data_IF_298204259414
#
_entry.id   IF_298204259414
#
_cell.length_a   1.000
_cell.length_b   1.000
_cell.length_c   1.000
_cell.angle_alpha   90.00
_cell.angle_beta   90.00
_cell.angle_gamma   90.00
#
_symmetry.space_group_name_H-M   'P 1'
#
loop_
_entity.id
_entity.type
_entity.pdbx_description
1 polymer ?
#
# COMPACT_ATOMS: atom_id res chain seq x y z
N UNK A 1 -12.16 -10.42 18.55
CA UNK A 1 -10.88 -9.96 18.31
C UNK A 1 -10.64 -8.49 17.91
N UNK A 2 -9.77 -7.41 18.60
CA UNK A 2 -10.13 -6.37 17.96
C UNK A 2 -9.88 -5.87 16.77
N UNK A 3 -8.89 -6.24 15.90
CA UNK A 3 -8.58 -5.73 14.41
C UNK A 3 -9.42 -6.39 13.77
N UNK A 4 -10.04 -7.55 13.66
CA UNK A 4 -10.96 -7.87 13.11
C UNK A 4 -12.38 -6.95 12.70
N UNK A 5 -12.88 -7.14 14.23
CA UNK A 5 -13.67 -6.43 14.24
C UNK A 5 -13.45 -4.51 13.82
N UNK A 6 -12.48 -3.83 13.91
CA UNK A 6 -12.13 -2.90 13.52
C UNK A 6 -12.18 -3.09 11.48
N UNK A 7 -11.54 -4.21 11.13
CA UNK A 7 -11.62 -3.99 9.66
C UNK A 7 -12.86 -4.25 9.10
N UNK A 8 -14.23 -4.75 9.64
CA UNK A 8 -15.03 -5.39 9.54
C UNK A 8 -16.15 -3.54 9.40
N UNK A 9 -16.08 -3.11 10.37
CA UNK A 9 -16.15 -1.53 10.66
C UNK A 9 -15.75 -0.66 9.86
N UNK A 10 -14.35 -0.78 9.66
CA UNK A 10 -14.47 0.43 8.04
C UNK A 10 -14.51 -0.35 6.66
N UNK A 11 -14.67 -1.32 6.86
CA UNK A 11 -14.60 -2.01 5.38
C UNK A 11 -15.99 -1.67 4.80
N UNK A 12 -16.90 -1.93 5.97
CA UNK A 12 -18.47 -1.57 5.72
C UNK A 12 -18.38 -0.01 5.73
N UNK A 13 -17.63 0.95 6.05
CA UNK A 13 -17.86 2.30 6.05
C UNK A 13 -17.64 3.06 4.85
N UNK A 14 -16.36 2.12 4.09
CA UNK A 14 -16.34 2.74 3.14
C UNK A 14 -16.93 2.23 1.60
N UNK A 15 -17.91 1.66 1.82
CA UNK A 15 -19.03 0.98 1.16
C UNK A 15 -19.93 2.51 0.58
N UNK A 16 -19.97 3.61 2.14
CA UNK A 16 -20.65 4.45 1.96
C UNK A 16 -19.92 5.52 0.54
N UNK A 17 -20.67 6.63 -0.34
CA UNK A 17 -20.05 6.92 -1.70
C UNK A 17 -19.02 7.99 -1.65
N UNK A 18 -19.37 8.67 -0.45
CA UNK A 18 -18.13 9.80 0.23
C UNK A 18 -16.72 9.24 0.00
N UNK A 19 -16.33 7.66 0.41
CA UNK A 19 -15.22 6.89 0.61
C UNK A 19 -15.17 5.88 -0.18
N UNK A 20 -15.85 6.15 -1.37
CA UNK A 20 -15.73 4.56 -2.37
C UNK A 20 -14.41 4.08 -3.12
N UNK A 21 -13.47 5.63 -3.00
CA UNK A 21 -12.48 5.55 -3.36
C UNK A 21 -10.52 5.12 -2.69
N UNK A 22 -11.81 4.74 -1.07
CA UNK A 22 -10.60 4.37 0.05
C UNK A 22 -10.90 2.90 0.20
N UNK A 23 -9.66 2.55 1.19
CA UNK A 23 -9.74 1.07 0.46
C UNK A 23 -8.76 0.98 2.09
N UNK A 24 -8.92 0.08 3.13
CA UNK A 24 -8.22 -0.17 4.32
C UNK A 24 -7.15 -1.43 3.91
N UNK A 25 -5.67 -0.96 4.42
CA UNK A 25 -4.94 -1.63 4.35
C UNK A 25 -4.53 -2.33 4.86
N UNK A 26 -4.69 -1.87 6.46
CA UNK A 26 -4.22 -2.80 7.85
C UNK A 26 -4.37 -2.30 9.02
N UNK A 27 -4.53 -3.28 9.64
CA UNK A 27 -4.87 -2.56 11.12
C UNK A 27 -4.26 -3.61 11.93
N UNK A 28 -3.33 -2.39 12.95
CA UNK A 28 -2.28 -2.92 13.56
C UNK A 28 -2.94 -2.50 15.39
N UNK A 29 -2.85 -3.25 16.52
CA UNK A 29 -3.00 -3.40 17.62
C UNK A 29 -2.56 -3.96 18.32
N UNK A 30 -1.10 -3.68 19.45
CA UNK A 30 -0.33 -3.74 20.06
C UNK A 30 -0.68 -3.53 21.68
N UNK A 31 -2.04 -3.71 22.34
CA UNK A 31 -2.67 -3.30 23.27
C UNK A 31 -2.85 -1.88 24.07
N UNK A 32 -1.80 -1.41 23.31
CA UNK A 32 -1.62 0.37 24.01
C UNK A 32 -2.27 1.29 22.59
N UNK A 33 -1.19 0.93 21.37
CA UNK A 33 -2.22 1.48 20.13
C UNK A 33 -2.45 1.28 18.99
N UNK A 34 -3.86 1.54 18.60
CA UNK A 34 -4.41 0.80 17.39
C UNK A 34 -4.06 1.95 16.12
N UNK A 35 -3.53 1.30 15.36
CA UNK A 35 -3.00 2.18 13.98
C UNK A 35 -3.64 1.24 12.68
N UNK A 36 -4.77 2.06 12.19
CA UNK A 36 -5.55 2.05 10.94
C UNK A 36 -4.96 2.51 9.65
N UNK A 37 -4.06 2.15 8.76
CA UNK A 37 -3.56 2.40 7.75
C UNK A 37 -4.57 1.86 6.87
N UNK A 38 -4.99 3.15 5.77
CA UNK A 38 -5.44 3.69 5.01
C UNK A 38 -5.00 3.64 3.44
N UNK A 39 -5.21 3.57 2.50
CA UNK A 39 -4.95 4.18 0.98
C UNK A 39 -6.52 4.59 0.26
N UNK A 40 -5.96 4.73 -0.98
CA UNK A 40 -6.87 5.96 -2.04
C UNK A 40 -6.45 5.27 -3.21
N UNK A 41 -7.24 5.28 -4.17
CA UNK A 41 -7.19 4.67 -5.75
C UNK A 41 -6.61 6.45 -6.44
N UNK A 42 -7.14 7.34 -6.04
CA UNK A 42 -6.43 8.57 -6.13
C UNK A 42 -5.43 9.19 -5.35
N UNK A 43 -6.23 9.60 -4.77
CA UNK A 43 -4.67 10.41 -3.36
C UNK A 43 -5.86 10.18 -1.87
N UNK A 44 -5.46 9.86 -0.48
CA UNK A 44 -5.45 9.77 0.13
C UNK A 44 -5.54 11.16 0.64
N UNK A 45 -7.20 12.31 1.27
CA UNK A 45 -6.97 13.30 1.80
C UNK A 45 -7.22 13.60 3.28
N UNK A 46 -6.27 13.95 3.75
CA UNK A 46 -6.14 14.38 5.51
C UNK A 46 -7.32 14.43 6.48
N UNK A 47 -8.06 15.38 5.11
CA UNK A 47 -9.41 15.28 6.37
C UNK A 47 -10.03 14.16 6.08
N UNK A 48 -10.11 13.29 4.85
CA UNK A 48 -11.07 12.17 5.21
C UNK A 48 -10.12 11.02 6.43
N UNK A 49 -9.30 10.99 6.56
CA UNK A 49 -8.52 10.04 7.55
C UNK A 49 -9.29 11.19 8.74
N UNK A 50 -9.13 11.98 9.34
CA UNK A 50 -9.44 12.51 10.60
C UNK A 50 -11.00 12.80 10.42
N UNK A 51 -11.97 12.28 9.45
CA UNK A 51 -13.42 11.90 9.86
C UNK A 51 -13.60 10.60 10.56
N UNK A 52 -12.58 9.26 9.90
CA UNK A 52 -12.81 8.28 9.99
C UNK A 52 -12.11 7.82 11.41
N UNK A 53 -10.94 8.55 11.96
CA UNK A 53 -10.89 8.50 12.85
C UNK A 53 -11.53 9.09 14.11
N UNK A 54 -12.15 9.82 13.82
CA UNK A 54 -13.15 10.38 14.72
C UNK A 54 -14.43 9.62 15.11
N UNK A 55 -14.79 8.93 13.86
CA UNK A 55 -16.12 7.78 13.89
C UNK A 55 -16.01 6.79 14.44
N UNK A 56 -14.83 6.41 13.95
CA UNK A 56 -13.88 4.63 14.80
C UNK A 56 -13.83 5.20 15.94
N UNK A 57 -13.01 6.50 16.85
CA UNK A 57 -13.03 6.45 18.65
C UNK A 57 -14.54 6.25 18.54
N UNK A 58 -15.52 6.85 18.26
CA UNK A 58 -17.40 6.81 18.71
C UNK A 58 -17.52 5.60 18.86
N UNK A 59 -17.51 4.60 17.71
CA UNK A 59 -17.53 3.48 17.51
C UNK A 59 -17.42 2.80 18.39
N UNK A 60 -16.04 2.44 18.65
CA UNK A 60 -15.14 1.95 19.52
C UNK A 60 -15.73 1.97 20.93
N UNK A 61 -15.66 3.59 21.37
CA UNK A 61 -16.48 3.46 22.59
C UNK A 61 -17.94 3.50 23.31
N UNK A 62 -18.55 3.39 21.95
CA UNK A 62 -20.21 2.76 22.48
C UNK A 62 -20.16 1.57 22.28
N UNK A 63 -19.04 0.50 21.44
CA UNK A 63 -19.15 -0.72 21.48
C UNK A 63 -18.41 -1.23 22.65
N UNK A 64 -17.63 -0.43 23.40
CA UNK A 64 -16.93 -1.12 24.90
C UNK A 64 -15.63 -1.82 24.28
N UNK A 65 -15.32 -1.97 23.02
CA UNK A 65 -14.45 -2.91 22.54
C UNK A 65 -13.27 -3.23 22.99
N UNK A 66 -12.38 -1.74 23.30
CA UNK A 66 -11.12 -1.72 24.54
C UNK A 66 -11.24 -1.06 24.99
N UNK A 67 -11.42 -1.81 26.30
CA UNK A 67 -11.45 -1.07 27.76
C UNK A 67 -10.40 -0.08 28.63
N UNK A 68 -9.02 -0.89 28.18
CA UNK A 68 -7.45 -0.17 28.47
C UNK A 68 -7.65 1.11 28.02
N UNK A 69 -6.95 2.17 28.25
CA UNK A 69 -6.17 3.00 27.77
C UNK A 69 -5.69 2.84 26.67
N UNK A 70 -6.02 3.44 24.94
CA UNK A 70 -5.18 3.16 23.90
C UNK A 70 -5.05 4.75 23.62
N UNK A 71 -4.21 4.31 22.58
CA UNK A 71 -4.01 5.81 21.65
C UNK A 71 -4.46 5.29 20.03
N UNK A 72 -5.41 6.31 19.60
CA UNK A 72 -5.82 5.48 17.94
C UNK A 72 -5.40 6.85 16.98
N UNK A 73 -4.66 6.09 16.28
CA UNK A 73 -4.19 6.85 14.71
C UNK A 73 -4.71 6.30 13.64
N UNK A 74 -5.47 6.92 12.90
CA UNK A 74 -5.65 6.87 11.17
C UNK A 74 -5.22 7.42 10.61
N UNK A 75 -3.74 6.56 9.34
CA UNK A 75 -3.06 7.13 8.70
C UNK A 75 -3.40 6.66 7.57
N UNK A 76 -2.18 7.31 6.47
CA UNK A 76 -2.17 7.13 5.08
C UNK A 76 -0.99 5.46 5.32
N UNK A 77 -1.08 5.05 4.42
CA UNK A 77 0.00 3.60 4.51
C UNK A 77 1.42 4.35 3.99
N UNK A 78 1.28 5.35 3.50
CA UNK A 78 2.63 6.29 3.15
C UNK A 78 3.50 5.26 2.42
N UNK A 79 4.55 6.21 1.67
CA UNK A 79 5.93 5.73 0.41
C UNK A 79 6.51 4.90 1.13
N UNK A 80 6.90 4.91 2.74
CA UNK A 80 7.94 4.07 3.34
C UNK A 80 7.15 2.66 4.12
N UNK A 81 5.89 2.50 3.81
CA UNK A 81 5.72 0.54 4.02
C UNK A 81 5.48 0.10 2.60
N UNK A 82 5.66 -1.13 2.74
CA UNK A 82 5.55 -1.64 1.53
C UNK A 82 4.31 -1.93 1.18
N UNK A 83 3.91 -2.07 -0.35
CA UNK A 83 2.63 -2.14 -0.93
C UNK A 83 2.37 -3.86 -0.47
N UNK A 84 0.84 -3.39 0.17
CA UNK A 84 0.30 -4.71 0.30
C UNK A 84 -0.61 -5.29 -0.82
N UNK A 85 -1.48 -4.50 -1.09
CA UNK A 85 -2.66 -4.40 -2.00
C UNK A 85 -2.88 -5.00 -3.62
N UNK A 86 -3.48 -5.43 -4.05
CA UNK A 86 -3.53 -5.42 -5.57
C UNK A 86 -3.74 -4.16 -6.24
N UNK A 87 -4.76 -3.41 -5.37
CA UNK A 87 -5.44 -1.61 -5.78
C UNK A 87 -3.70 -0.94 -5.49
N UNK A 88 -2.92 -1.11 -4.24
CA UNK A 88 -2.13 -0.13 -4.70
C UNK A 88 -1.10 -0.44 -5.65
N UNK A 89 -0.64 -1.59 -6.06
CA UNK A 89 -0.11 -1.82 -7.02
C UNK A 89 -0.86 -1.12 -8.75
N UNK A 90 -1.84 -1.38 -8.63
CA UNK A 90 -2.44 -0.82 -9.84
C UNK A 90 -2.34 0.89 -9.73
N UNK A 91 -2.57 1.43 -8.04
CA UNK A 91 -2.09 3.17 -8.10
C UNK A 91 -1.01 3.05 -8.56
N UNK A 92 -0.20 2.42 -8.22
CA UNK A 92 1.48 3.13 -8.44
C UNK A 92 2.18 2.76 -9.99
N UNK A 93 1.15 2.24 -10.44
CA UNK A 93 1.48 2.06 -12.65
C UNK A 93 2.11 3.32 -12.55
N UNK A 94 3.45 3.42 -13.37
CA UNK A 94 4.21 4.61 -14.02
C UNK A 94 5.28 5.01 -13.06
N UNK A 95 5.27 4.74 -11.93
CA UNK A 95 6.45 4.66 -10.31
C UNK A 95 7.53 4.11 -10.74
N UNK A 96 8.34 4.52 -10.20
CA UNK A 96 9.72 3.63 -9.88
C UNK A 96 9.63 2.81 -8.29
N UNK A 97 9.52 1.20 -8.78
CA UNK A 97 9.80 0.66 -7.44
C UNK A 97 10.91 -0.83 -7.35
N UNK A 98 11.25 -0.34 -6.51
CA UNK A 98 12.10 -1.32 -5.73
C UNK A 98 11.78 -2.83 -5.24
N UNK A 99 11.59 -4.07 -5.21
CA UNK A 99 10.74 -5.21 -5.47
C UNK A 99 11.91 -5.97 -4.79
N UNK A 100 11.54 -6.37 -3.84
CA UNK A 100 12.50 -7.72 -2.67
C UNK A 100 12.07 -8.80 -3.14
N UNK A 101 12.60 -9.84 -3.54
CA UNK A 101 11.77 -11.33 -3.84
C UNK A 101 12.30 -12.18 -2.71
N UNK A 102 11.30 -13.34 -2.61
CA UNK A 102 11.85 -14.35 -1.53
C UNK A 102 12.56 -15.05 -1.42
N UNK A 103 13.83 -15.25 -2.86
CA UNK A 103 15.26 -15.61 -3.22
C UNK A 103 16.04 -14.76 -2.38
N UNK A 104 16.02 -13.50 -1.71
CA UNK A 104 16.86 -12.55 -1.41
C UNK A 104 17.28 -11.73 -2.49
N UNK A 105 16.76 -11.62 -3.52
CA UNK A 105 17.00 -10.63 -4.63
C UNK A 105 16.18 -9.42 -4.59
N UNK A 106 17.03 -8.08 -5.32
CA UNK A 106 16.18 -7.28 -5.14
C UNK A 106 16.22 -6.44 -6.84
N UNK A 107 14.99 -6.45 -7.51
CA UNK A 107 15.20 -5.76 -8.57
C UNK A 107 14.31 -4.15 -8.42
N UNK A 108 14.69 -3.68 -9.15
CA UNK A 108 14.49 -2.31 -9.61
C UNK A 108 13.77 -1.77 -11.04
N UNK A 109 12.75 -1.03 -11.04
CA UNK A 109 12.39 -0.65 -12.44
C UNK A 109 10.74 -0.09 -12.11
N UNK A 110 10.48 0.60 -13.05
CA UNK A 110 9.17 1.10 -13.39
C UNK A 110 8.18 0.24 -13.70
N UNK A 111 7.27 0.60 -12.82
CA UNK A 111 6.15 -1.02 -12.83
C UNK A 111 4.85 0.21 -13.92
N UNK A 112 5.22 -0.75 -14.71
CA UNK A 112 4.29 -0.29 -15.96
C UNK A 112 3.24 -1.31 -16.19
N UNK A 113 2.64 -2.74 -15.62
CA UNK A 113 1.35 -3.40 -16.00
C UNK A 113 1.26 -4.14 -14.65
N UNK A 114 -0.31 -4.22 -14.24
CA UNK A 114 -0.29 -5.20 -13.21
C UNK A 114 -1.65 -6.02 -13.99
N UNK A 115 -0.91 -7.46 -13.94
CA UNK A 115 -1.76 -8.29 -14.37
C UNK A 115 -2.16 -9.46 -13.77
N UNK A 116 -3.53 -9.26 -12.83
CA UNK A 116 -3.61 -10.78 -11.97
C UNK A 116 -2.82 -11.04 -11.17
N UNK A 117 -1.55 -12.17 -11.01
CA UNK A 117 -0.65 -12.77 -10.30
C UNK A 117 0.68 -12.31 -10.37
N UNK A 118 0.51 -11.01 -11.44
CA UNK A 118 1.78 -11.07 -12.68
C UNK A 118 1.69 -9.31 -12.78
N UNK A 119 3.45 -8.69 -12.61
CA UNK A 119 3.57 -7.19 -12.59
C UNK A 119 4.76 -7.38 -13.34
N UNK A 120 4.40 -5.96 -14.31
CA UNK A 120 6.04 -5.95 -14.73
C UNK A 120 6.54 -4.68 -14.87
N UNK A 121 7.99 -5.08 -14.63
CA UNK A 121 8.66 -3.49 -14.47
C UNK A 121 9.55 -3.78 -15.79
N UNK A 122 10.04 -2.10 -16.11
CA UNK A 122 10.55 -1.76 -17.15
C UNK A 122 11.73 -1.21 -16.70
N UNK A 123 13.17 -1.91 -16.98
CA UNK A 123 14.29 -1.42 -16.74
C UNK A 123 14.63 -0.85 -17.95
N UNK A 124 15.57 0.31 -17.55
CA UNK A 124 16.89 0.94 -18.51
C UNK A 124 18.11 0.65 -18.22
N UNK A 125 18.64 -0.31 -19.52
CA UNK A 125 20.15 -0.83 -19.61
C UNK A 125 21.33 -0.44 -20.70
N UNK A 126 22.27 -0.38 -19.72
CA UNK A 126 23.26 0.62 -21.24
C UNK A 126 24.02 -0.40 -21.54
N UNK A 127 24.05 -0.94 -22.87
CA UNK A 127 25.03 -2.05 -23.74
C UNK A 127 25.96 -0.95 -24.63
N UNK A 128 27.10 -1.80 -24.72
CA UNK A 128 27.82 -0.91 -25.63
C UNK A 128 28.10 -1.84 -26.95
N UNK A 129 27.55 -1.20 -27.65
CA UNK A 129 27.28 -1.69 -29.47
C UNK A 129 28.49 -1.34 -30.09
N UNK A 130 29.44 -1.88 -30.83
CA UNK A 130 30.71 -1.24 -31.83
C UNK A 130 31.12 0.12 -31.15
N UNK A 131 31.46 0.21 -29.98
CA UNK A 131 31.97 1.65 -29.26
C UNK A 131 31.30 2.49 -29.07
N UNK A 132 29.46 2.47 -29.20
CA UNK A 132 28.83 3.30 -28.52
C UNK A 132 28.16 2.83 -27.44
N UNK A 133 27.61 3.41 -26.68
CA UNK A 133 26.67 3.33 -25.80
C UNK A 133 24.93 3.26 -26.21
N UNK A 134 24.77 2.35 -26.37
CA UNK A 134 23.03 1.69 -26.38
C UNK A 134 22.37 1.91 -25.30
N UNK A 135 21.56 2.71 -25.56
CA UNK A 135 20.44 2.65 -24.08
C UNK A 135 18.88 1.65 -24.74
N UNK A 136 19.17 0.52 -24.11
CA UNK A 136 18.16 -0.31 -24.20
C UNK A 136 17.01 -0.49 -23.11
N UNK A 137 15.58 -0.71 -23.14
CA UNK A 137 14.85 -0.87 -22.22
C UNK A 137 14.21 -2.31 -22.46
N UNK A 138 14.50 -2.71 -21.35
CA UNK A 138 13.85 -4.35 -20.81
C UNK A 138 12.54 -4.56 -20.05
N UNK A 139 12.19 -5.32 -20.35
CA UNK A 139 10.70 -5.72 -18.89
C UNK A 139 10.71 -7.20 -18.25
N UNK A 140 10.83 -6.83 -17.20
CA UNK A 140 10.92 -7.94 -16.27
C UNK A 140 9.73 -8.53 -15.57
N UNK A 141 9.04 -9.65 -15.62
CA UNK A 141 7.52 -10.16 -15.25
C UNK A 141 8.11 -10.60 -14.37
N UNK A 142 7.55 -10.52 -13.17
CA UNK A 142 7.39 -10.97 -11.68
C UNK A 142 6.14 -11.52 -11.01
N UNK A 143 5.92 -12.83 -10.81
CA UNK A 143 4.70 -13.19 -9.92
C UNK A 143 4.74 -12.82 -8.49
N UNK A 144 3.41 -12.67 -8.27
CA UNK A 144 3.21 -12.06 -6.58
C UNK A 144 4.20 -13.30 -5.67
N UNK A 145 3.44 -14.15 -5.70
CA UNK A 145 4.35 -15.21 -5.29
C UNK A 145 5.51 -15.25 -4.71
N UNK A 146 6.34 -14.63 -5.86
CA UNK A 146 7.74 -14.33 -5.64
C UNK A 146 8.42 -13.05 -4.88
N UNK A 147 7.60 -12.34 -4.76
CA UNK A 147 7.99 -11.22 -3.82
C UNK A 147 7.40 -10.89 -1.99
N UNK A 148 8.52 -10.85 -1.61
CA UNK A 148 8.04 -10.55 -0.40
C UNK A 148 7.93 -9.26 0.09
N UNK A 149 8.40 -7.97 -0.97
CA UNK A 149 7.84 -6.81 -0.26
C UNK A 149 7.99 -5.86 -2.02
N UNK A 150 7.44 -4.67 -1.67
CA UNK A 150 7.91 -4.12 -2.49
C UNK A 150 7.66 -2.50 -2.26
N UNK A 151 8.61 -1.75 -2.56
CA UNK A 151 8.38 -0.30 -2.27
C UNK A 151 8.54 0.39 -3.65
N UNK A 152 8.00 1.37 -3.10
CA UNK A 152 7.76 2.70 -3.84
C UNK A 152 8.63 3.21 -3.69
N UNK A 153 10.01 4.13 -4.61
CA UNK A 153 11.16 4.52 -4.61
C UNK A 153 10.86 5.85 -4.63
N UNK A 154 11.30 6.71 -3.32
CA UNK A 154 11.11 8.32 -3.45
C UNK A 154 12.77 8.57 -4.05
N UNK A 155 12.04 9.77 -5.04
CA UNK A 155 13.22 10.98 -5.38
C UNK A 155 13.27 12.09 -4.69
N UNK A 156 14.19 12.51 -4.33
CA UNK A 156 14.65 13.70 -3.88
C UNK A 156 15.35 14.65 -4.60
#
# INVERSE_FOLDING_TARGET
MIEETIKTWVTEKFTEESFSDCFLVEVSYNGRQLIVYLDSDIKLDLDKCAVISRWLAHKIEEADLIQEAFTLEVSSSGLDRPLKLHRQYLKNIGRMVTVHTVSGNSIEGKLTEVNGDLITLQQEVIEKEKNKKVKKTIEVVVHQSDILKTFIQIKF
#
